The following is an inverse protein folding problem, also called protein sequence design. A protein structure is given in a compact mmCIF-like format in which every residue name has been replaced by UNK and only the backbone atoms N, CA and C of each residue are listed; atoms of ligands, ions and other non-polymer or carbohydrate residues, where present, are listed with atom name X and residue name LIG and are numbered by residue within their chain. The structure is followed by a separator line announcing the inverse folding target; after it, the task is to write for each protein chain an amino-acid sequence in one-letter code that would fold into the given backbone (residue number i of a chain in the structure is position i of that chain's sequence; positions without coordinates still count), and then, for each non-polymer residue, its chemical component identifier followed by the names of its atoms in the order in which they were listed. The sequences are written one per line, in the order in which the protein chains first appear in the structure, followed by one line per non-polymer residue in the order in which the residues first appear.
data_IF_949253836073
#
_entry.id   IF_949253836073
#
_cell.length_a   1.000
_cell.length_b   1.000
_cell.length_c   1.000
_cell.angle_alpha   90.00
_cell.angle_beta   90.00
_cell.angle_gamma   90.00
#
_symmetry.space_group_name_H-M   'P 1'
#
loop_
_entity.id
_entity.type
_entity.pdbx_description
1 polymer ?
#
# COMPACT_ATOMS: atom_id res chain seq x y z
N UNK A 1 13.52 -13.88 27.06
CA UNK A 1 13.25 -12.72 25.84
C UNK A 1 14.51 -12.06 25.01
N UNK A 2 13.91 -12.19 23.59
CA UNK A 2 15.14 -11.86 22.28
C UNK A 2 15.84 -10.55 22.71
N UNK A 3 16.26 -10.32 23.94
CA UNK A 3 17.33 -8.98 23.85
C UNK A 3 16.54 -7.04 23.10
N UNK A 4 15.39 -7.75 22.60
CA UNK A 4 15.05 -6.52 21.50
C UNK A 4 14.24 -5.25 22.54
N UNK A 5 14.96 -4.34 22.37
CA UNK A 5 14.25 -2.63 23.18
C UNK A 5 13.02 -1.92 22.56
N UNK A 6 11.97 -2.72 22.78
CA UNK A 6 10.66 -2.31 21.99
C UNK A 6 10.58 -1.30 22.04
N UNK A 7 10.63 -0.48 23.29
CA UNK A 7 10.55 1.13 23.00
C UNK A 7 11.51 1.94 22.20
N UNK A 8 12.75 1.65 21.99
CA UNK A 8 13.39 2.13 20.88
C UNK A 8 13.24 2.07 19.04
N UNK A 9 12.90 0.54 19.16
CA UNK A 9 12.44 0.21 17.47
C UNK A 9 11.23 0.53 17.25
N UNK A 10 10.08 0.67 18.35
CA UNK A 10 8.75 1.04 17.77
C UNK A 10 8.88 3.19 17.73
N UNK A 11 9.67 3.52 18.77
CA UNK A 11 10.07 5.07 18.17
C UNK A 11 10.69 5.04 16.96
N UNK A 12 11.82 4.72 16.53
CA UNK A 12 12.79 4.24 15.43
C UNK A 12 11.74 4.33 14.37
N UNK A 13 10.67 3.60 14.05
CA UNK A 13 9.96 3.15 13.22
C UNK A 13 8.77 4.29 12.84
N UNK A 14 8.46 4.88 14.00
CA UNK A 14 7.54 5.67 13.73
C UNK A 14 8.29 7.17 13.04
N UNK A 15 9.31 7.36 13.35
CA UNK A 15 10.07 8.87 12.97
C UNK A 15 10.37 8.23 11.43
N UNK A 16 10.56 6.87 11.11
CA UNK A 16 11.12 6.76 9.78
C UNK A 16 9.45 6.83 8.92
N UNK A 17 8.69 6.14 9.73
CA UNK A 17 7.64 6.16 8.73
C UNK A 17 7.00 7.63 8.60
N UNK A 18 7.01 8.51 9.61
CA UNK A 18 5.93 9.66 9.25
C UNK A 18 7.30 10.89 8.56
N UNK A 19 8.47 10.43 8.82
CA UNK A 19 9.05 11.69 7.59
C UNK A 19 9.11 10.83 6.14
N UNK A 20 8.86 9.69 6.19
CA UNK A 20 8.65 9.28 4.54
C UNK A 20 7.22 9.22 4.00
N UNK A 21 6.22 8.63 4.94
CA UNK A 21 4.51 9.20 4.76
C UNK A 21 4.26 10.76 4.11
N UNK A 22 5.27 11.10 5.43
CA UNK A 22 4.91 12.95 5.35
C UNK A 22 5.53 13.47 3.95
N UNK A 23 6.61 13.12 3.77
CA UNK A 23 7.81 13.52 2.33
C UNK A 23 7.09 13.01 1.16
N UNK A 24 6.08 12.18 1.15
CA UNK A 24 5.16 11.36 -0.36
C UNK A 24 4.05 12.58 -0.31
N UNK A 25 3.22 12.15 0.65
CA UNK A 25 1.82 13.16 1.28
C UNK A 25 2.06 14.46 0.62
N UNK A 26 3.91 15.17 1.11
CA UNK A 26 3.92 16.91 0.65
C UNK A 26 4.22 17.03 -0.89
N UNK A 27 5.01 15.75 -1.36
CA UNK A 27 4.99 15.67 -2.97
C UNK A 27 3.85 15.40 -3.69
N UNK A 28 2.72 14.68 -3.37
CA UNK A 28 2.10 13.86 -4.27
C UNK A 28 0.62 14.12 -3.85
N UNK A 29 0.45 15.01 -3.22
CA UNK A 29 -0.98 14.66 -2.50
C UNK A 29 -1.36 13.46 -1.40
N UNK A 30 -2.62 13.75 -0.87
CA UNK A 30 -2.76 12.45 0.18
C UNK A 30 -3.23 11.65 -0.84
N UNK A 31 -2.44 10.04 -0.64
CA UNK A 31 -3.03 8.95 -1.18
C UNK A 31 -3.51 8.04 -0.83
N UNK A 32 -4.64 7.28 -0.74
CA UNK A 32 -5.56 6.42 -0.16
C UNK A 32 -5.48 5.02 -0.50
N UNK A 33 -5.89 4.23 0.14
CA UNK A 33 -5.82 2.56 -0.40
C UNK A 33 -4.31 1.68 -0.20
N UNK A 34 -3.42 2.72 -1.00
CA UNK A 34 -1.84 1.89 -1.44
C UNK A 34 -1.25 1.36 -0.16
N UNK A 35 -1.55 1.86 0.97
CA UNK A 35 -0.52 1.52 2.31
C UNK A 35 -1.58 0.54 3.17
N UNK A 36 -2.27 -0.02 2.55
CA UNK A 36 -3.58 -0.59 3.21
C UNK A 36 -3.43 -2.14 2.25
N UNK A 37 -3.63 -1.87 0.89
CA UNK A 37 -4.03 -2.83 -0.52
C UNK A 37 -3.05 -3.90 -0.69
N UNK A 38 -1.72 -2.84 -0.50
CA UNK A 38 -0.45 -3.84 -1.30
C UNK A 38 0.31 -4.61 0.24
N UNK A 39 0.77 -4.41 1.38
CA UNK A 39 0.86 -5.36 2.11
C UNK A 39 0.00 -6.30 2.20
N UNK A 40 -1.18 -6.54 2.24
CA UNK A 40 -2.07 -7.06 2.43
C UNK A 40 -2.46 -8.24 1.42
N UNK A 41 -2.03 -7.60 0.05
CA UNK A 41 -1.96 -8.59 -1.45
C UNK A 41 -0.41 -9.45 -1.72
N UNK A 42 0.50 -8.87 -1.30
CA UNK A 42 1.59 -9.29 -0.66
C UNK A 42 1.80 -10.19 0.47
N UNK A 43 1.65 -9.88 1.02
CA UNK A 43 1.00 -11.17 2.82
C UNK A 43 0.57 -12.44 1.87
N UNK A 44 -0.61 -12.10 1.45
CA UNK A 44 -1.24 -13.45 0.40
C UNK A 44 -0.20 -14.39 -0.80
N UNK A 45 0.61 -13.62 -1.37
CA UNK A 45 1.20 -14.08 -1.52
C UNK A 45 2.43 -15.07 -1.45
N UNK A 46 3.49 -14.19 -0.67
CA UNK A 46 4.48 -14.23 -0.07
C UNK A 46 4.30 -15.03 1.47
N UNK A 47 3.58 -15.16 2.40
CA UNK A 47 2.88 -15.55 3.24
C UNK A 47 3.63 -14.40 4.46
N UNK A 48 3.74 -14.86 5.84
CA UNK A 48 3.71 -13.61 7.00
C UNK A 48 4.91 -13.01 7.20
N UNK A 49 6.05 -13.97 6.26
CA UNK A 49 7.43 -13.06 6.74
C UNK A 49 7.52 -11.57 6.58
N UNK A 50 7.74 -10.79 7.05
CA UNK A 50 7.97 -9.46 7.01
C UNK A 50 9.23 -8.86 6.00
N UNK A 51 10.05 -9.76 5.93
CA UNK A 51 11.15 -9.32 5.05
C UNK A 51 11.06 -9.17 3.75
N UNK A 52 9.88 -10.43 3.35
CA UNK A 52 9.58 -10.14 1.90
C UNK A 52 8.25 -9.40 1.55
N UNK A 53 7.61 -8.93 2.53
CA UNK A 53 6.24 -8.21 2.53
C UNK A 53 6.94 -6.77 2.66
N UNK A 54 7.94 -6.81 3.05
CA UNK A 54 8.77 -5.26 2.85
C UNK A 54 9.67 -4.98 1.35
N UNK A 55 10.08 -5.73 0.89
CA UNK A 55 10.73 -5.94 -0.58
C UNK A 55 9.95 -5.49 -1.57
N UNK A 56 8.83 -6.94 -1.35
CA UNK A 56 7.92 -6.76 -2.51
C UNK A 56 7.06 -5.51 -2.87
N UNK A 57 6.35 -4.92 -0.91
CA UNK A 57 5.60 -4.03 -1.34
C UNK A 57 6.02 -2.52 -2.05
N UNK A 58 7.58 -2.10 -1.38
CA UNK A 58 8.67 -1.08 -2.08
C UNK A 58 8.78 -1.24 -3.57
N UNK A 59 8.38 -2.44 -4.30
CA UNK A 59 8.75 -1.94 -5.15
C UNK A 59 7.14 -2.41 -5.88
N UNK A 60 6.18 -2.78 -5.72
CA UNK A 60 4.56 -3.43 -6.38
C UNK A 60 3.62 -2.05 -5.85
N UNK A 61 4.38 -1.05 -4.42
CA UNK A 61 3.11 -0.06 -4.53
C UNK A 61 3.52 0.97 -5.51
N UNK A 62 4.64 1.72 -5.98
CA UNK A 62 4.94 2.39 -6.88
C UNK A 62 4.31 1.90 -8.50
N UNK A 63 4.47 0.81 -8.53
CA UNK A 63 4.18 0.55 -10.08
C UNK A 63 2.63 0.16 -10.41
N UNK A 64 2.06 0.40 -9.21
CA UNK A 64 0.32 -0.12 -8.66
C UNK A 64 -0.04 1.43 -8.86
N UNK A 65 0.19 2.32 -8.48
CA UNK A 65 0.08 4.29 -8.27
C UNK A 65 0.77 4.62 -9.51
N UNK A 66 1.84 4.21 -10.50
CA UNK A 66 1.53 4.69 -11.96
C UNK A 66 0.92 4.09 -12.92
N UNK A 67 0.43 2.81 -13.13
CA UNK A 67 -0.44 2.34 -13.57
C UNK A 67 -1.81 3.17 -13.28
N UNK A 68 -2.36 3.27 -11.92
CA UNK A 68 -3.39 4.27 -12.09
C UNK A 68 -3.51 5.59 -12.37
N UNK A 69 -2.26 6.24 -11.98
CA UNK A 69 -2.04 7.81 -13.06
C UNK A 69 -2.45 7.69 -14.48
N UNK A 70 -1.56 6.52 -15.10
CA UNK A 70 -1.88 6.16 -16.60
C UNK A 70 -2.99 6.12 -17.11
N UNK A 71 -3.97 5.32 -15.93
CA UNK A 71 -5.25 5.22 -16.65
C UNK A 71 -5.93 5.85 -16.35
N UNK A 72 -6.08 7.26 -14.98
CA UNK A 72 -6.88 8.34 -15.08
C UNK A 72 -6.56 8.96 -15.95
N UNK A 73 -5.60 9.05 -16.79
CA UNK A 73 -5.19 10.12 -18.36
C UNK A 73 -5.78 9.64 -18.95
N UNK A 74 -6.18 8.45 -19.08
CA UNK A 74 -6.42 7.48 -20.43
C UNK A 74 -7.85 8.04 -20.44
N UNK A 75 -8.58 7.58 -19.37
CA UNK A 75 -9.96 7.10 -18.73
C UNK A 75 -10.96 8.80 -19.23
N UNK A 76 -10.39 9.74 -19.04
CA UNK A 76 -10.58 11.14 -18.87
C UNK A 76 -10.17 12.00 -19.70
N UNK A 77 -10.33 12.44 -20.86
CA UNK A 77 -9.63 13.11 -21.65
C UNK A 77 -10.61 14.09 -22.30
N UNK A 78 -10.26 15.75 -22.08
CA UNK A 78 -8.98 16.17 -21.93
C UNK A 78 -8.89 16.94 -20.76
N UNK A 79 -9.42 16.39 -19.62
CA UNK A 79 -9.67 16.46 -17.90
C UNK A 79 -8.38 15.67 -17.72
N UNK A 80 -7.35 15.86 -16.36
CA UNK A 80 -6.64 14.68 -15.89
C UNK A 80 -7.79 14.34 -14.46
N UNK A 81 -7.93 13.02 -14.71
CA UNK A 81 -8.14 12.59 -13.20
C UNK A 81 -7.12 12.08 -12.22
N UNK A 82 -7.44 12.72 -11.23
CA UNK A 82 -5.86 12.67 -10.03
C UNK A 82 -5.58 11.07 -9.68
N UNK A 83 -4.69 10.52 -9.54
CA UNK A 83 -4.32 9.30 -8.65
C UNK A 83 -5.12 9.03 -7.46
N UNK A 84 -4.87 10.06 -6.65
CA UNK A 84 -5.65 9.73 -5.76
C UNK A 84 -7.50 9.99 -5.74
N UNK A 85 -8.14 9.53 -6.90
CA UNK A 85 -9.41 9.05 -6.75
C UNK A 85 -9.58 8.23 -7.48
N UNK A 86 -8.36 7.86 -8.66
CA UNK A 86 -8.32 6.39 -9.33
C UNK A 86 -8.03 5.59 -7.95
N UNK A 87 -7.25 5.59 -7.38
CA UNK A 87 -6.70 4.71 -6.15
C UNK A 87 -7.37 4.16 -5.21
N UNK A 88 -8.65 4.64 -4.64
CA UNK A 88 -9.85 3.81 -4.25
C UNK A 88 -10.68 3.26 -5.27
N UNK A 89 -10.88 3.68 -6.21
CA UNK A 89 -11.66 3.03 -7.31
C UNK A 89 -10.96 1.21 -7.91
N UNK A 90 -9.70 1.20 -7.57
CA UNK A 90 -8.73 0.03 -7.97
C UNK A 90 -8.98 -0.71 -6.23
N UNK A 91 -8.51 0.34 -5.35
CA UNK A 91 -7.94 -0.78 -4.32
C UNK A 91 -9.45 -0.66 -3.16
N UNK A 92 -10.41 -0.58 -3.22
CA UNK A 92 -11.35 -0.83 -2.53
C UNK A 92 -11.93 -2.62 -3.64
N UNK A 93 -12.29 -2.85 -5.01
CA UNK A 93 -12.12 -3.81 -5.03
C UNK A 93 -11.21 -5.19 -4.80
N UNK A 94 -9.76 -4.73 -4.77
CA UNK A 94 -8.98 -5.47 -4.58
C UNK A 94 -8.81 -6.09 -3.26
N UNK A 95 -9.20 -5.00 -2.34
CA UNK A 95 -9.21 -5.33 -0.63
C UNK A 95 -10.33 -6.39 -0.26
N UNK A 96 -11.53 -5.84 -1.01
CA UNK A 96 -12.68 -6.55 -0.51
C UNK A 96 -12.64 -8.31 -1.18
N UNK A 97 -11.74 -8.16 -2.26
CA UNK A 97 -11.54 -9.76 -2.69
C UNK A 97 -11.03 -10.28 -1.96
N UNK A 98 -9.71 -9.51 -1.33
CA UNK A 98 -8.85 -10.23 -0.66
C UNK A 98 -9.46 -11.09 0.35
N UNK A 99 -10.00 -10.02 0.89
CA UNK A 99 -10.86 -10.34 2.32
C UNK A 99 -11.93 -11.49 2.48
N UNK A 100 -12.25 -11.61 1.15
CA UNK A 100 -13.44 -12.46 0.36
C UNK A 100 -13.08 -13.69 0.69
N UNK A 101 -11.72 -13.88 -0.05
CA UNK A 101 -10.86 -14.83 -0.23
C UNK A 101 -9.99 -15.84 0.77
N UNK A 102 -9.83 -14.51 1.82
CA UNK A 102 -9.59 -15.55 3.36
C UNK A 102 -10.23 -16.56 3.92
N UNK A 103 -11.44 -15.64 4.40
CA UNK A 103 -12.31 -16.99 4.99
C UNK A 103 -12.92 -18.36 4.23
N UNK A 104 -12.87 -18.18 3.09
CA UNK A 104 -12.80 -19.90 2.64
C UNK A 104 -11.47 -20.82 2.93
N UNK A 105 -10.60 -20.29 3.30
CA UNK A 105 -9.16 -21.06 3.56
C UNK A 105 -9.47 -22.58 5.32
N UNK A 106 -10.33 -21.61 5.78
CA UNK A 106 -10.31 -21.71 6.89
C UNK A 106 -12.02 -23.01 7.24
N UNK A 107 -12.54 -23.72 6.34
CA UNK A 107 -13.66 -24.49 6.15
C UNK A 107 -13.08 -25.69 5.32
#
# INVERSE_FOLDING_TARGET
AVGLQVGAVRAGVVVAVALLCGAATAAAGPLMFVGLMVPHAVRWLTGPDWRWILVFSAVLAPVIVLIADVLGRLIVIPSELQVGVMMPLIGAPVLILLVRGSRVKEL
#
